data_IF_306035315421
#
_entry.id   IF_306035315421
#
_cell.length_a   1.000
_cell.length_b   1.000
_cell.length_c   1.000
_cell.angle_alpha   90.00
_cell.angle_beta   90.00
_cell.angle_gamma   90.00
#
_symmetry.space_group_name_H-M   'P 1'
#
loop_
_entity.id
_entity.type
_entity.pdbx_description
1 polymer ?
#
# COMPACT_ATOMS: atom_id res chain seq x y z
N UNK A 1 9.98 4.30 -25.67
CA UNK A 1 9.28 4.88 -24.36
C UNK A 1 11.11 4.61 -23.72
N UNK A 2 11.26 6.28 -23.52
CA UNK A 2 12.92 6.56 -22.65
C UNK A 2 12.38 6.46 -21.28
N UNK A 3 11.61 7.44 -20.48
CA UNK A 3 11.25 7.31 -18.78
C UNK A 3 9.98 7.03 -18.69
N UNK A 4 9.38 7.03 -17.62
CA UNK A 4 8.12 7.16 -16.84
C UNK A 4 8.32 7.50 -15.48
N UNK A 5 7.53 8.21 -15.30
CA UNK A 5 7.05 9.30 -13.60
C UNK A 5 5.65 8.55 -13.66
N UNK A 6 5.47 7.83 -12.82
CA UNK A 6 4.56 7.41 -11.79
C UNK A 6 3.82 8.26 -10.75
N UNK A 7 2.73 8.78 -10.54
CA UNK A 7 2.35 9.25 -8.81
C UNK A 7 1.51 8.61 -8.50
N UNK A 8 1.39 8.36 -7.36
CA UNK A 8 0.61 8.07 -6.15
C UNK A 8 0.61 9.00 -5.63
N UNK A 9 -0.98 9.47 -5.12
CA UNK A 9 -1.64 10.92 -4.43
C UNK A 9 -3.20 10.42 -3.55
N UNK A 10 -3.12 9.89 -2.17
CA UNK A 10 -3.92 9.84 -1.74
C UNK A 10 -4.42 10.73 -0.87
N UNK A 11 -3.42 11.18 -0.35
CA UNK A 11 -3.79 12.48 0.54
C UNK A 11 -2.34 13.86 0.27
N UNK A 12 -2.41 14.88 0.52
CA UNK A 12 -1.30 15.87 0.14
C UNK A 12 -0.23 15.67 0.15
N UNK A 13 0.25 14.59 0.92
CA UNK A 13 1.43 13.94 0.40
C UNK A 13 1.66 12.64 -0.62
N UNK A 14 2.51 13.15 -1.60
CA UNK A 14 2.82 12.46 -3.08
C UNK A 14 3.90 11.34 -2.94
N UNK A 15 3.59 10.36 -3.46
CA UNK A 15 4.70 9.70 -3.88
C UNK A 15 4.41 9.33 -5.42
N UNK A 16 6.21 9.44 -5.92
CA UNK A 16 6.68 9.18 -7.05
C UNK A 16 7.78 8.37 -7.28
N UNK A 17 7.72 7.49 -8.54
CA UNK A 17 8.45 6.61 -9.54
C UNK A 17 9.15 7.17 -9.89
N UNK A 18 10.58 7.35 -10.54
CA UNK A 18 10.50 8.08 -11.79
C UNK A 18 11.81 6.59 -12.26
N UNK A 19 11.74 6.54 -13.93
CA UNK A 19 12.21 5.36 -14.35
C UNK A 19 12.53 5.87 -15.61
N UNK A 20 14.18 5.60 -15.99
CA UNK A 20 14.65 5.77 -17.34
C UNK A 20 15.54 5.07 -17.56
N UNK A 21 15.12 4.64 -18.81
CA UNK A 21 15.94 3.65 -19.46
C UNK A 21 17.33 3.53 -19.31
N UNK A 22 18.15 2.32 -19.26
CA UNK A 22 19.56 2.48 -18.90
C UNK A 22 20.13 3.08 -20.29
N UNK A 23 20.10 3.03 -21.07
CA UNK A 23 21.32 3.58 -21.93
C UNK A 23 20.72 4.92 -22.17
N UNK A 24 19.90 5.83 -22.05
CA UNK A 24 19.44 6.87 -21.94
C UNK A 24 19.66 7.88 -20.52
N UNK A 25 20.05 7.07 -19.67
CA UNK A 25 20.59 7.72 -17.67
C UNK A 25 21.50 9.16 -18.64
N UNK A 26 21.30 10.08 -17.15
CA UNK A 26 22.17 10.64 -17.40
C UNK A 26 22.28 11.61 -18.49
N UNK A 27 21.08 11.97 -19.02
CA UNK A 27 20.61 13.53 -20.60
C UNK A 27 19.32 13.91 -19.58
N UNK A 28 19.28 13.86 -18.85
CA UNK A 28 18.28 15.00 -18.01
C UNK A 28 16.80 14.76 -18.14
N UNK A 29 16.71 13.39 -18.71
CA UNK A 29 15.19 13.06 -18.80
C UNK A 29 14.05 12.78 -17.64
N UNK A 30 15.52 12.28 -16.40
CA UNK A 30 14.43 12.39 -14.94
C UNK A 30 13.99 13.79 -14.65
N UNK A 31 14.75 14.64 -14.98
CA UNK A 31 14.27 16.15 -14.40
C UNK A 31 13.44 16.79 -15.42
N UNK A 32 13.33 16.35 -16.91
CA UNK A 32 12.34 16.93 -17.54
C UNK A 32 10.75 16.38 -17.09
N UNK A 33 10.96 14.86 -17.12
CA UNK A 33 9.44 14.70 -16.15
C UNK A 33 9.40 14.75 -14.60
N UNK A 34 10.32 15.08 -13.76
CA UNK A 34 10.00 15.85 -12.64
C UNK A 34 9.31 16.97 -12.84
N UNK A 35 10.05 18.35 -13.46
CA UNK A 35 9.65 19.31 -14.24
C UNK A 35 8.22 19.17 -14.79
N UNK A 36 7.77 18.38 -15.28
CA UNK A 36 6.41 18.27 -15.87
C UNK A 36 5.32 18.23 -15.18
N UNK A 37 5.99 16.89 -14.19
CA UNK A 37 4.79 16.95 -13.06
C UNK A 37 4.52 18.12 -12.12
N UNK A 38 5.83 18.76 -11.86
CA UNK A 38 5.60 20.16 -11.35
C UNK A 38 4.31 21.21 -12.17
N UNK A 39 4.91 21.16 -13.20
CA UNK A 39 4.17 22.26 -13.81
C UNK A 39 2.25 21.63 -14.21
N UNK A 40 2.46 20.21 -14.65
CA UNK A 40 0.71 19.23 -14.25
C UNK A 40 0.14 19.83 -13.06
N UNK A 41 0.75 19.64 -12.05
CA UNK A 41 0.76 19.29 -10.38
C UNK A 41 0.95 20.84 -9.85
N UNK A 42 0.89 21.90 -10.09
CA UNK A 42 1.00 22.99 -9.39
C UNK A 42 -0.61 23.89 -9.14
N UNK A 43 -1.70 23.12 -9.92
CA UNK A 43 -2.60 23.30 -9.02
C UNK A 43 -3.19 22.59 -8.18
N UNK A 44 -3.10 21.27 -7.27
CA UNK A 44 -3.02 20.60 -6.97
C UNK A 44 -2.31 20.74 -5.21
N UNK A 45 -3.03 20.83 -3.94
CA UNK A 45 -2.59 20.72 -2.99
C UNK A 45 -1.36 20.23 -2.07
N UNK A 46 -0.30 20.07 -3.08
CA UNK A 46 0.80 19.09 -2.58
C UNK A 46 1.57 19.44 -1.95
N UNK A 47 1.80 19.14 -0.82
CA UNK A 47 2.41 19.77 0.67
C UNK A 47 4.16 18.66 0.39
N UNK A 48 3.94 17.82 0.07
CA UNK A 48 5.18 16.85 0.16
C UNK A 48 5.25 15.98 -0.97
N UNK A 49 6.55 15.46 -1.59
CA UNK A 49 6.98 14.40 -2.66
C UNK A 49 8.05 13.68 -2.08
N UNK A 50 7.34 12.53 -2.18
CA UNK A 50 8.22 11.20 -1.28
C UNK A 50 8.92 10.43 -2.91
N UNK A 51 10.43 9.82 -3.19
CA UNK A 51 10.41 9.74 -4.32
C UNK A 51 10.66 7.72 -3.89
N UNK A 52 10.27 7.04 -4.49
CA UNK A 52 10.39 5.72 -4.46
C UNK A 52 11.18 4.74 -5.18
N UNK A 53 12.46 4.09 -4.61
CA UNK A 53 13.15 3.40 -5.32
C UNK A 53 13.69 1.83 -4.44
N UNK A 54 14.53 1.49 -4.86
CA UNK A 54 14.99 0.05 -4.95
C UNK A 54 16.16 1.00 -3.97
N UNK A 55 16.68 0.20 -2.71
CA UNK A 55 17.86 0.15 -1.85
C UNK A 55 18.97 -0.04 -2.71
N UNK A 56 19.15 -1.59 -3.37
CA UNK A 56 19.85 -1.66 -4.39
C UNK A 56 20.34 -0.57 -5.13
N UNK A 57 19.29 -0.12 -5.91
CA UNK A 57 20.08 0.85 -6.92
C UNK A 57 20.44 2.34 -6.38
N UNK A 58 20.12 3.06 -5.20
CA UNK A 58 20.83 3.60 -4.21
C UNK A 58 22.29 3.59 -4.29
N UNK A 59 22.29 1.74 -3.58
CA UNK A 59 24.20 1.50 -3.07
C UNK A 59 25.00 1.48 -4.35
N UNK A 60 24.16 1.45 -5.76
CA UNK A 60 25.37 1.24 -7.05
C UNK A 60 25.31 2.67 -7.72
N UNK A 61 24.09 4.04 -6.89
CA UNK A 61 24.58 5.05 -6.92
C UNK A 61 24.58 6.17 -5.79
N UNK A 62 25.87 6.16 -5.52
CA UNK A 62 25.67 6.87 -3.88
C UNK A 62 25.66 8.27 -4.19
N UNK A 63 25.59 8.95 -4.91
CA UNK A 63 25.78 10.40 -5.43
C UNK A 63 23.96 11.09 -5.84
N UNK A 64 23.02 9.76 -5.99
CA UNK A 64 22.05 10.59 -6.67
C UNK A 64 21.19 11.25 -5.53
N UNK A 65 21.07 10.90 -4.28
CA UNK A 65 20.16 11.90 -3.11
C UNK A 65 20.26 12.81 -3.31
N UNK A 66 21.90 12.89 -2.83
CA UNK A 66 22.67 14.51 -2.88
C UNK A 66 22.42 15.51 -4.27
N UNK A 67 22.62 14.54 -5.64
CA UNK A 67 22.10 15.27 -6.83
C UNK A 67 20.81 15.64 -6.80
N UNK A 68 20.00 15.00 -6.05
CA UNK A 68 18.62 15.14 -6.30
C UNK A 68 17.95 16.18 -4.78
N UNK A 69 19.26 16.61 -4.20
CA UNK A 69 18.82 17.25 -2.70
C UNK A 69 17.42 16.71 -1.81
N UNK A 70 18.03 15.23 -1.69
CA UNK A 70 17.01 14.75 -0.87
C UNK A 70 17.50 13.03 0.35
N UNK A 71 16.70 13.05 1.49
CA UNK A 71 17.64 12.40 2.11
C UNK A 71 16.69 10.92 1.76
N UNK A 72 17.61 10.28 1.91
CA UNK A 72 17.24 8.59 2.02
C UNK A 72 16.15 8.47 3.56
N UNK A 73 14.84 7.68 3.47
CA UNK A 73 13.71 7.67 4.81
C UNK A 73 14.73 6.08 5.23
N UNK A 74 14.38 6.23 6.48
CA UNK A 74 14.42 4.98 7.57
C UNK A 74 13.71 4.06 7.12
N UNK A 75 12.10 4.48 6.68
CA UNK A 75 11.36 3.67 6.68
C UNK A 75 11.41 2.91 5.01
N UNK A 76 11.09 1.25 5.12
CA UNK A 76 11.33 0.83 4.09
C UNK A 76 10.42 -0.27 3.52
N UNK A 77 9.73 -0.13 2.61
CA UNK A 77 8.88 -1.18 2.54
C UNK A 77 9.10 -2.59 1.87
N UNK A 78 9.10 -3.81 2.29
CA UNK A 78 9.45 -5.40 1.98
C UNK A 78 8.38 -5.92 1.71
N UNK A 79 8.26 -6.46 0.18
CA UNK A 79 7.00 -7.30 -0.25
C UNK A 79 7.58 -8.68 -0.40
N UNK A 80 6.87 -9.25 0.32
CA UNK A 80 6.80 -10.76 0.53
C UNK A 80 5.67 -11.26 -0.16
N UNK A 81 6.48 -12.48 -1.01
CA UNK A 81 6.11 -13.21 -1.34
C UNK A 81 6.22 -14.75 -0.91
N UNK A 82 5.52 -15.80 -1.12
CA UNK A 82 5.14 -17.25 -0.86
C UNK A 82 4.55 -18.01 -2.01
N UNK A 83 5.45 -19.54 -2.70
CA UNK A 83 4.92 -19.98 -3.41
C UNK A 83 3.86 -20.65 -2.30
N UNK A 84 2.70 -21.79 -3.29
CA UNK A 84 0.97 -21.77 -3.02
C UNK A 84 1.63 -23.19 -2.48
N UNK A 85 2.76 -23.56 -1.61
CA UNK A 85 2.92 -24.67 -0.97
C UNK A 85 1.72 -24.62 0.19
N UNK A 86 1.45 -25.94 0.54
CA UNK A 86 0.66 -25.92 2.17
C UNK A 86 1.25 -25.75 3.22
N UNK A 87 0.57 -24.78 3.84
CA UNK A 87 1.12 -24.51 5.18
C UNK A 87 0.12 -25.31 6.32
N UNK A 88 1.12 -25.97 7.22
CA UNK A 88 0.66 -26.78 8.25
C UNK A 88 0.40 -26.14 9.72
N UNK A 89 -0.98 -25.34 9.71
CA UNK A 89 -1.72 -24.95 10.81
C UNK A 89 -1.69 -25.91 11.97
N UNK A 90 -1.03 -25.52 13.21
CA UNK A 90 -1.94 -26.55 14.44
C UNK A 90 -3.01 -26.05 14.36
N UNK A 91 -4.03 -26.87 14.65
CA UNK A 91 -5.27 -26.73 15.29
C UNK A 91 -5.89 -26.06 16.24
N UNK A 92 -6.44 -24.73 16.12
CA UNK A 92 -6.87 -23.99 17.90
C UNK A 92 -8.33 -23.90 18.10
N UNK A 93 -8.54 -24.48 19.32
CA UNK A 93 -9.68 -24.97 19.47
C UNK A 93 -10.94 -23.26 20.32
N UNK A 94 -9.61 -22.60 20.54
CA UNK A 94 -10.17 -21.10 21.17
C UNK A 94 -10.27 -20.51 19.61
N UNK A 95 -9.94 -20.39 18.71
CA UNK A 95 -10.15 -19.42 17.60
C UNK A 95 -10.56 -19.99 16.71
N UNK A 96 -11.40 -18.82 15.75
CA UNK A 96 -11.66 -19.47 14.23
C UNK A 96 -12.12 -18.40 13.38
N UNK A 97 -11.53 -18.86 11.96
CA UNK A 97 -11.31 -18.28 10.96
C UNK A 97 -12.50 -18.40 10.26
N UNK A 98 -13.36 -17.07 9.76
CA UNK A 98 -14.55 -17.47 8.64
C UNK A 98 -14.37 -16.08 7.87
N UNK A 99 -14.99 -17.17 6.61
CA UNK A 99 -14.73 -15.66 5.32
C UNK A 99 -16.53 -14.79 6.01
N UNK A 100 -16.25 -13.58 6.13
CA UNK A 100 -17.24 -12.29 6.35
C UNK A 100 -18.51 -12.69 5.84
N UNK A 101 -19.79 -11.56 6.36
CA UNK A 101 -20.55 -11.34 5.82
C UNK A 101 -20.80 -10.05 6.36
N UNK A 102 -22.52 -9.41 5.82
CA UNK A 102 -22.57 -7.76 5.82
C UNK A 102 -22.92 -7.74 7.34
N UNK A 103 -23.09 -8.85 7.95
CA UNK A 103 -23.69 -8.12 9.15
C UNK A 103 -22.24 -7.93 10.30
N UNK A 104 -21.69 -8.28 9.97
CA UNK A 104 -19.84 -7.96 10.68
C UNK A 104 -19.75 -6.60 10.38
N UNK A 105 -20.14 -5.61 9.37
CA UNK A 105 -19.86 -4.48 8.85
C UNK A 105 -19.52 -3.68 10.21
N UNK A 106 -20.26 -3.46 10.97
CA UNK A 106 -19.76 -2.15 11.95
C UNK A 106 -19.06 -2.90 12.97
N UNK A 107 -18.76 -4.32 13.28
CA UNK A 107 -17.90 -4.35 14.48
C UNK A 107 -16.72 -4.55 14.04
N UNK A 108 -16.35 -4.74 12.28
CA UNK A 108 -15.09 -4.75 11.53
C UNK A 108 -14.67 -3.41 11.61
N UNK A 109 -15.33 -2.48 11.30
CA UNK A 109 -15.29 -1.25 11.24
C UNK A 109 -14.72 -0.11 12.49
N UNK A 110 -15.09 -0.80 13.36
CA UNK A 110 -14.80 -0.12 14.56
C UNK A 110 -13.70 -1.35 15.29
N UNK A 111 -13.49 -1.97 15.33
CA UNK A 111 -12.23 -2.67 15.53
C UNK A 111 -11.09 -2.26 14.52
N UNK A 112 -11.04 -2.27 13.66
CA UNK A 112 -10.45 -1.50 12.21
C UNK A 112 -9.80 -0.23 12.52
N UNK A 113 -10.57 0.96 12.87
CA UNK A 113 -10.94 2.30 13.39
C UNK A 113 -10.11 2.17 14.95
N UNK A 114 -10.16 1.40 15.42
CA UNK A 114 -9.40 1.46 16.97
C UNK A 114 -8.30 1.14 16.99
N UNK A 115 -7.61 0.01 16.15
CA UNK A 115 -6.46 -0.33 15.98
C UNK A 115 -5.80 0.85 14.63
N UNK A 116 -5.97 0.98 13.77
CA UNK A 116 -5.39 2.18 12.82
C UNK A 116 -6.21 3.08 12.87
N UNK A 117 -6.20 3.58 14.40
CA UNK A 117 -6.95 5.12 14.19
C UNK A 117 -5.69 6.41 13.89
N UNK A 118 -5.99 6.72 13.01
CA UNK A 118 -5.51 8.17 12.46
C UNK A 118 -5.97 9.28 12.73
N UNK A 119 -5.45 10.52 12.68
CA UNK A 119 -6.31 11.84 12.76
C UNK A 119 -7.03 12.28 11.70
N UNK A 120 -6.19 11.70 10.22
CA UNK A 120 -6.93 11.68 8.94
C UNK A 120 -7.93 10.97 8.76
N UNK A 121 -7.58 9.39 8.85
CA UNK A 121 -8.89 8.29 8.62
C UNK A 121 -10.20 8.26 9.80
N UNK A 122 -10.80 9.05 9.28
CA UNK A 122 -12.44 8.79 10.24
C UNK A 122 -12.74 7.70 9.95
N UNK A 123 -13.36 7.07 10.81
CA UNK A 123 -14.59 5.98 11.10
C UNK A 123 -15.56 5.87 9.77
N UNK A 124 -16.22 7.09 8.81
CA UNK A 124 -16.52 6.93 7.96
C UNK A 124 -15.89 6.58 6.73
N UNK A 125 -14.58 6.71 6.79
CA UNK A 125 -13.71 6.64 5.35
C UNK A 125 -13.35 4.92 6.19
N UNK A 126 -13.19 4.53 7.35
CA UNK A 126 -12.99 3.26 7.23
C UNK A 126 -14.26 2.15 7.12
N UNK A 127 -15.64 2.71 7.60
CA UNK A 127 -16.81 2.06 6.93
C UNK A 127 -16.34 2.28 5.31
N UNK A 128 -16.05 3.04 4.87
CA UNK A 128 -16.53 3.31 3.41
C UNK A 128 -15.86 2.01 2.85
N UNK A 129 -14.32 1.72 3.17
CA UNK A 129 -13.30 0.85 2.79
C UNK A 129 -13.52 -0.77 3.01
N UNK A 130 -14.34 -0.94 4.48
CA UNK A 130 -14.84 -2.47 4.41
C UNK A 130 -15.79 -2.70 3.92
N UNK A 131 -16.98 -1.95 3.69
CA UNK A 131 -18.00 -2.09 2.88
C UNK A 131 -17.85 -2.12 1.39
N UNK A 132 -16.65 -2.03 0.62
CA UNK A 132 -16.23 -1.72 -0.67
C UNK A 132 -15.35 -2.95 -0.66
N UNK A 133 -14.74 -3.75 0.16
CA UNK A 133 -14.30 -4.73 0.17
C UNK A 133 -15.38 -6.17 0.83
N UNK A 134 -16.45 -5.62 1.06
CA UNK A 134 -17.29 -6.83 1.18
C UNK A 134 -18.21 -6.79 -0.21
N UNK A 135 -18.42 -5.67 -0.88
CA UNK A 135 -18.57 -5.63 -2.15
C UNK A 135 -18.89 -6.82 -3.65
N UNK A 136 -16.75 -6.35 -3.19
CA UNK A 136 -16.42 -6.26 -4.54
C UNK A 136 -16.24 -8.17 -4.34
N UNK A 137 -16.55 -8.72 -5.50
CA UNK A 137 -16.38 -10.37 -6.07
C UNK A 137 -15.07 -10.94 -5.90
N UNK A 138 -13.95 -10.17 -6.20
CA UNK A 138 -12.59 -10.13 -6.48
C UNK A 138 -12.00 -10.05 -5.04
N UNK A 139 -12.29 -9.93 -3.99
CA UNK A 139 -11.96 -9.61 -2.71
C UNK A 139 -12.71 -10.33 -1.59
N UNK A 140 -11.69 -11.44 -0.54
CA UNK A 140 -12.45 -12.35 0.44
C UNK A 140 -12.12 -11.84 1.74
N UNK A 141 -12.83 -11.05 2.53
CA UNK A 141 -12.10 -10.43 3.77
C UNK A 141 -12.70 -11.63 4.72
N UNK A 142 -11.88 -11.96 5.31
CA UNK A 142 -11.64 -13.19 6.68
C UNK A 142 -11.74 -12.62 8.21
N UNK A 143 -12.24 -13.03 8.71
CA UNK A 143 -12.05 -12.45 9.71
C UNK A 143 -12.07 -13.78 11.31
N UNK A 144 -11.12 -13.46 12.22
CA UNK A 144 -10.26 -14.05 13.18
C UNK A 144 -11.47 -13.91 14.41
N UNK A 145 -12.33 -14.75 14.83
CA UNK A 145 -13.08 -14.74 16.03
C UNK A 145 -12.41 -15.70 17.46
N UNK A 146 -12.28 -14.83 18.46
CA UNK A 146 -12.27 -15.20 19.96
C UNK A 146 -13.38 -15.42 20.94
N UNK A 147 -13.67 -16.53 21.47
CA UNK A 147 -14.91 -16.44 22.72
C UNK A 147 -16.13 -15.43 21.71
N UNK A 148 -16.29 -15.93 20.87
CA UNK A 148 -17.44 -14.88 19.86
C UNK A 148 -17.02 -13.33 19.19
N UNK A 149 -16.02 -12.93 19.88
CA UNK A 149 -15.87 -11.65 19.33
C UNK A 149 -14.13 -11.55 17.96
N UNK A 150 -14.79 -10.56 17.41
CA UNK A 150 -13.49 -10.07 16.55
C UNK A 150 -12.41 -9.45 17.03
N UNK A 151 -11.20 -10.58 16.43
CA UNK A 151 -9.95 -10.13 17.16
C UNK A 151 -8.95 -9.91 15.64
N UNK A 152 -9.04 -10.44 14.62
CA UNK A 152 -8.40 -10.05 13.32
C UNK A 152 -9.03 -9.72 12.59
N UNK A 153 -8.32 -9.26 11.46
CA UNK A 153 -9.59 -8.95 10.06
C UNK A 153 -8.47 -8.74 8.87
N UNK A 154 -8.37 -10.00 7.61
CA UNK A 154 -7.48 -10.12 6.54
C UNK A 154 -8.41 -10.02 4.97
N UNK A 155 -7.75 -9.39 3.71
CA UNK A 155 -8.24 -8.83 2.70
C UNK A 155 -7.65 -9.81 2.37
N UNK A 156 -8.28 -10.29 1.10
CA UNK A 156 -7.74 -11.24 0.17
C UNK A 156 -8.18 -11.05 -1.42
N UNK A 157 -7.03 -10.31 -1.94
CA UNK A 157 -7.55 -10.15 -3.51
C UNK A 157 -6.99 -11.48 -4.24
N UNK A 158 -7.98 -11.99 -5.18
CA UNK A 158 -8.29 -12.46 -5.79
C UNK A 158 -8.09 -13.01 -6.86
N UNK A 159 -8.12 -11.39 -7.88
CA UNK A 159 -8.57 -11.12 -9.37
C UNK A 159 -7.35 -11.56 -9.92
N UNK A 160 -5.96 -11.28 -9.60
CA UNK A 160 -4.86 -12.02 -9.87
C UNK A 160 -4.65 -13.42 -10.12
N UNK A 161 -3.18 -13.87 -10.62
CA UNK A 161 -2.06 -15.02 -10.78
C UNK A 161 -1.68 -15.02 -9.42
N UNK A 162 -1.57 -14.19 -8.22
CA UNK A 162 -1.34 -14.52 -6.80
C UNK A 162 -2.39 -13.98 -5.88
N UNK A 163 -2.74 -14.43 -4.77
CA UNK A 163 -3.70 -13.95 -3.89
C UNK A 163 -3.01 -12.96 -3.12
N UNK A 164 -3.34 -11.81 -2.60
CA UNK A 164 -2.82 -10.52 -2.68
C UNK A 164 -3.77 -10.17 -1.07
N UNK A 165 -2.78 -10.12 -0.01
CA UNK A 165 -2.90 -10.35 1.44
C UNK A 165 -2.76 -8.25 1.92
N UNK A 166 -4.43 -7.52 1.99
CA UNK A 166 -3.74 -6.68 2.93
C UNK A 166 -4.46 -6.50 3.92
N UNK A 167 -5.15 -5.04 4.44
CA UNK A 167 -5.80 -4.59 5.64
C UNK A 167 -5.63 -5.90 7.11
N UNK A 168 -3.89 -6.44 7.05
CA UNK A 168 -3.97 -7.36 8.16
C UNK A 168 -3.90 -6.92 9.53
N UNK A 169 -5.04 -6.72 10.21
CA UNK A 169 -5.18 -6.67 11.39
C UNK A 169 -5.08 -8.18 12.45
#
# INVERSE_FOLDING_TARGET
>A
MLGLLTVYADNEGVELSILVHLDNRRQDIARALFKSFEEETASYPIQSVIFQTEHVFLNHHPSLASHWGVIEDEETETWLRRGRLPYALDSRLDVKVLLTEPSYLEEITQLHHQAFFDAEVTLKVTHRYIAEALKDSDSLLYILLKDGKIIGVCTVDVSGNSNYLYDLL
#
